data_IF_729408297695
#
_entry.id   IF_729408297695
#
_cell.length_a   1.000
_cell.length_b   1.000
_cell.length_c   1.000
_cell.angle_alpha   90.00
_cell.angle_beta   90.00
_cell.angle_gamma   90.00
#
_symmetry.space_group_name_H-M   'P 1'
#
loop_
_entity.id
_entity.type
_entity.pdbx_description
1 polymer ?
#
# COMPACT_ATOMS: atom_id res chain seq x y z
N UNK A 1 -5.17 -9.25 14.02
CA UNK A 1 -6.10 -7.53 13.59
C UNK A 1 -5.55 -7.11 12.52
N UNK A 2 -7.04 -6.57 11.60
CA UNK A 2 -7.14 -5.93 10.17
C UNK A 2 -7.01 -4.75 10.49
N UNK A 3 -5.88 -3.70 9.67
CA UNK A 3 -6.24 -2.36 9.85
C UNK A 3 -5.88 -1.67 8.85
N UNK A 4 -6.19 -0.69 8.63
CA UNK A 4 -5.69 0.37 7.69
C UNK A 4 -4.73 0.93 8.62
N UNK A 5 -2.98 1.25 7.61
CA UNK A 5 -1.54 2.00 8.24
C UNK A 5 -2.14 3.55 8.63
N UNK A 6 -1.78 4.23 9.79
CA UNK A 6 -2.16 5.17 9.99
C UNK A 6 -1.01 5.95 9.24
N UNK A 7 -1.28 7.57 8.80
CA UNK A 7 -0.33 8.01 8.11
C UNK A 7 0.61 8.51 9.01
N UNK A 8 1.30 8.35 9.80
CA UNK A 8 2.35 8.71 10.77
C UNK A 8 3.54 7.19 10.66
N UNK A 9 2.67 6.21 10.51
CA UNK A 9 3.41 5.29 9.99
C UNK A 9 3.55 4.54 8.44
N UNK A 10 3.15 5.51 7.84
CA UNK A 10 2.90 5.58 6.15
C UNK A 10 3.88 6.71 5.45
N UNK A 11 4.90 6.56 4.59
CA UNK A 11 5.28 7.99 3.86
C UNK A 11 4.91 7.94 2.77
N UNK A 12 4.70 9.06 2.19
CA UNK A 12 4.18 9.64 0.84
C UNK A 12 2.37 8.85 0.91
N UNK A 13 2.15 8.59 1.75
CA UNK A 13 0.29 8.27 1.49
C UNK A 13 -0.41 8.92 2.16
N UNK A 14 -1.05 9.86 1.63
CA UNK A 14 -2.26 10.98 2.04
C UNK A 14 -3.63 10.82 1.34
N UNK A 15 -4.53 11.57 2.21
CA UNK A 15 -5.70 11.56 1.34
C UNK A 15 -5.88 13.25 1.90
N UNK A 16 -6.54 13.73 -0.06
CA UNK A 16 -6.82 15.32 0.08
C UNK A 16 -7.78 15.05 -1.09
N UNK A 17 -9.11 16.39 -0.54
CA UNK A 17 -10.01 16.50 -2.13
C UNK A 17 -9.88 18.20 -2.05
N UNK A 18 -10.22 18.00 -3.26
CA UNK A 18 -10.41 19.20 -4.26
C UNK A 18 -11.99 19.75 -4.51
N UNK A 19 -12.36 20.61 -5.49
CA UNK A 19 -14.02 21.12 -5.53
C UNK A 19 -14.96 19.88 -5.59
N UNK A 20 -14.14 18.90 -6.83
CA UNK A 20 -14.78 18.02 -7.22
C UNK A 20 -14.62 16.20 -7.34
N UNK A 21 -13.20 16.26 -6.12
CA UNK A 21 -12.85 14.93 -6.21
C UNK A 21 -12.19 14.74 -4.99
N UNK A 22 -11.77 13.37 -4.21
CA UNK A 22 -11.24 13.53 -3.42
C UNK A 22 -10.14 12.42 -4.46
N UNK A 23 -8.92 12.47 -3.59
CA UNK A 23 -7.84 12.00 -4.36
C UNK A 23 -7.05 10.89 -2.95
N UNK A 24 -6.56 9.78 -3.32
CA UNK A 24 -5.68 8.84 -2.24
C UNK A 24 -4.33 9.10 -3.25
N UNK A 25 -3.24 9.53 -2.79
CA UNK A 25 -1.99 9.69 -2.71
C UNK A 25 -1.46 8.67 -2.27
N UNK A 26 -0.44 7.42 -3.22
CA UNK A 26 0.26 6.48 -3.10
C UNK A 26 1.76 7.34 -3.50
N UNK A 27 2.17 8.00 -3.67
CA UNK A 27 3.22 8.63 -3.71
C UNK A 27 4.57 7.07 -3.65
N UNK A 28 4.82 6.46 -2.40
CA UNK A 28 5.11 5.19 -2.43
C UNK A 28 5.30 4.49 -3.84
N UNK A 29 4.34 4.35 -4.49
CA UNK A 29 3.92 3.98 -5.92
C UNK A 29 3.89 4.49 -6.97
N UNK A 30 4.13 6.12 -6.72
CA UNK A 30 4.36 7.17 -7.65
C UNK A 30 2.96 7.28 -8.39
N UNK A 31 2.28 7.31 -7.37
CA UNK A 31 0.51 7.58 -7.96
C UNK A 31 -0.69 7.76 -7.47
N UNK A 32 -1.34 8.54 -7.70
CA UNK A 32 -2.65 8.67 -6.98
C UNK A 32 -4.34 7.96 -7.82
N UNK A 33 -4.91 8.25 -6.96
CA UNK A 33 -6.39 7.74 -7.12
C UNK A 33 -7.63 8.97 -7.26
N UNK A 34 -8.21 9.23 -7.99
CA UNK A 34 -9.15 10.15 -7.92
C UNK A 34 -10.70 9.49 -7.82
N UNK A 35 -10.82 9.99 -7.30
CA UNK A 35 -12.58 9.76 -6.66
C UNK A 35 -14.06 10.42 -6.45
N UNK A 36 -14.68 10.42 -7.04
CA UNK A 36 -16.02 11.70 -6.89
C UNK A 36 -16.37 10.90 -5.38
N UNK A 37 -16.69 10.22 -5.08
CA UNK A 37 -17.39 9.16 -3.90
C UNK A 37 -17.03 8.30 -2.99
N UNK A 38 -16.21 8.53 -2.01
CA UNK A 38 -15.37 6.99 -1.36
C UNK A 38 -16.92 6.09 -0.68
N UNK A 39 -17.58 6.47 -0.60
CA UNK A 39 -18.56 5.17 -0.42
C UNK A 39 -19.01 4.39 -1.54
N UNK A 40 -19.27 5.64 -2.40
CA UNK A 40 -19.98 4.43 -3.91
C UNK A 40 -19.07 4.16 -4.75
N UNK A 41 -18.00 4.10 -4.36
CA UNK A 41 -16.69 3.35 -5.36
C UNK A 41 -16.63 3.73 -6.78
N UNK A 42 -17.68 4.71 -7.01
CA UNK A 42 -17.84 5.05 -8.54
C UNK A 42 -16.69 5.76 -9.25
N UNK A 43 -15.99 5.02 -10.64
CA UNK A 43 -14.90 6.13 -11.37
C UNK A 43 -13.59 6.05 -10.65
N UNK A 44 -13.74 4.88 -10.21
CA UNK A 44 -12.15 5.25 -9.46
C UNK A 44 -11.25 5.15 -10.77
N UNK A 45 -10.09 6.35 -10.63
CA UNK A 45 -8.90 6.44 -11.49
C UNK A 45 -7.89 7.09 -10.81
N UNK A 46 -6.70 6.15 -11.78
CA UNK A 46 -5.24 6.21 -10.95
C UNK A 46 -4.72 6.60 -12.39
N UNK A 47 -3.91 7.80 -11.66
CA UNK A 47 -3.09 8.69 -12.55
C UNK A 47 -1.48 8.26 -11.93
N UNK A 48 -0.81 8.69 -12.54
CA UNK A 48 0.91 9.04 -12.77
C UNK A 48 1.24 9.93 -11.57
N UNK A 49 1.34 10.05 -10.40
CA UNK A 49 1.93 10.56 -10.04
C UNK A 49 3.78 11.61 -10.48
N UNK A 50 3.76 12.71 -10.69
CA UNK A 50 4.89 13.31 -11.75
C UNK A 50 6.21 13.37 -10.16
N UNK A 51 7.41 12.45 -11.01
CA UNK A 51 8.34 12.50 -10.49
C UNK A 51 9.01 14.11 -9.31
N UNK A 52 8.31 14.94 -9.29
CA UNK A 52 8.70 16.44 -8.68
C UNK A 52 7.69 15.95 -7.48
N UNK A 53 6.71 15.83 -7.46
CA UNK A 53 5.41 15.70 -6.96
C UNK A 53 5.59 14.26 -5.93
N UNK A 54 6.43 13.55 -6.03
CA UNK A 54 6.70 12.18 -5.26
C UNK A 54 7.49 12.30 -4.32
N UNK A 55 7.24 12.05 -2.84
CA UNK A 55 8.22 11.67 -1.78
C UNK A 55 7.74 13.34 -0.83
N UNK A 56 6.79 13.55 -1.42
CA UNK A 56 6.07 14.62 -0.13
C UNK A 56 6.23 14.14 1.36
N UNK A 57 6.40 14.39 2.19
CA UNK A 57 5.68 14.17 3.62
C UNK A 57 4.59 14.55 3.62
N UNK A 58 3.38 15.15 3.30
CA UNK A 58 2.24 15.51 3.09
C UNK A 58 1.50 16.20 1.72
N UNK A 59 0.66 15.63 1.45
CA UNK A 59 -0.44 16.16 0.35
C UNK A 59 -1.52 16.57 0.85
N UNK A 60 -2.02 17.98 0.08
CA UNK A 60 -3.48 18.60 0.86
C UNK A 60 -3.96 19.36 -1.11
N UNK A 61 -5.11 19.64 -0.99
CA UNK A 61 -5.97 20.38 -2.40
C UNK A 61 -6.62 21.58 -1.61
N UNK A 62 -6.48 22.65 -2.63
CA UNK A 62 -7.79 23.60 -1.78
C UNK A 62 -9.19 23.79 -3.05
N UNK A 63 -10.23 24.55 -2.82
CA UNK A 63 -11.04 24.44 -3.54
C UNK A 63 -10.87 25.52 -4.73
N UNK A 64 -9.67 25.84 -5.07
CA UNK A 64 -9.20 26.50 -6.03
C UNK A 64 -8.41 25.84 -7.48
N UNK A 65 -8.13 24.56 -6.94
CA UNK A 65 -7.66 23.64 -7.92
C UNK A 65 -6.11 23.07 -7.49
N UNK A 66 -5.34 23.50 -6.63
CA UNK A 66 -4.34 23.44 -6.52
C UNK A 66 -4.07 22.63 -5.39
N UNK A 67 -3.12 21.57 -5.45
CA UNK A 67 -2.28 20.83 -5.20
C UNK A 67 -1.22 21.46 -3.82
N UNK A 68 -0.86 21.09 -2.84
CA UNK A 68 0.13 21.36 -1.72
C UNK A 68 1.06 20.01 -1.54
N UNK A 69 2.40 19.87 -1.58
CA UNK A 69 3.24 18.94 -1.65
C UNK A 69 4.09 19.41 -0.44
N UNK A 70 3.98 19.32 0.95
CA UNK A 70 4.64 19.81 1.83
C UNK A 70 5.82 18.76 2.09
N UNK A 71 6.84 19.39 2.13
CA UNK A 71 9.01 18.52 2.53
C UNK A 71 9.52 19.41 3.48
N UNK A 72 9.72 18.90 4.02
CA UNK A 72 10.56 19.42 5.49
C UNK A 72 9.66 20.47 5.63
N UNK A 73 10.94 21.75 5.65
CA UNK A 73 10.40 23.16 5.71
C UNK A 73 9.83 23.96 4.51
N UNK A 74 9.46 23.06 3.24
CA UNK A 74 8.63 24.07 2.49
C UNK A 74 7.24 23.07 2.20
N UNK A 75 6.89 23.60 0.87
CA UNK A 75 5.57 23.53 0.12
C UNK A 75 6.20 23.41 -1.52
N UNK A 76 5.67 22.72 -2.08
CA UNK A 76 5.28 22.60 -3.49
C UNK A 76 4.16 23.14 -3.95
N UNK A 77 3.85 23.72 -4.49
CA UNK A 77 2.31 23.81 -5.42
C UNK A 77 2.31 24.06 -6.84
N UNK A 78 0.74 23.08 -7.37
CA UNK A 78 0.95 22.65 -8.57
C UNK A 78 -0.58 22.54 -8.76
N UNK A 79 -1.11 22.55 -9.56
CA UNK A 79 -2.85 22.55 -10.33
C UNK A 79 -2.68 21.42 -11.15
N UNK A 80 -1.75 20.70 -11.38
CA UNK A 80 -2.33 19.16 -11.91
C UNK A 80 -0.71 18.11 -11.42
N UNK A 81 -1.45 16.93 -10.25
CA UNK A 81 -0.17 16.07 -9.32
C UNK A 81 0.60 15.16 -10.59
N UNK A 82 -0.05 15.25 -11.73
CA UNK A 82 0.87 14.50 -13.20
C UNK A 82 1.97 15.42 -14.01
N UNK A 83 1.69 16.78 -13.51
CA UNK A 83 2.91 17.87 -13.97
C UNK A 83 3.76 18.71 -13.04
N UNK A 84 4.86 19.02 -13.38
CA UNK A 84 5.34 20.29 -12.82
C UNK A 84 5.50 21.14 -12.99
N UNK A 85 4.85 21.76 -14.41
CA UNK A 85 5.14 23.05 -15.26
C UNK A 85 5.00 24.12 -14.55
N UNK A 86 3.75 24.23 -13.88
CA UNK A 86 3.56 25.42 -13.54
C UNK A 86 3.75 25.91 -11.89
N UNK A 87 4.49 24.63 -11.46
CA UNK A 87 4.43 24.64 -9.74
C UNK A 87 6.05 26.09 -9.51
N UNK A 88 5.38 26.03 -7.99
CA UNK A 88 5.97 27.35 -7.13
C UNK A 88 6.35 26.43 -5.79
N UNK A 89 7.27 27.03 -5.28
CA UNK A 89 7.97 26.43 -4.34
C UNK A 89 8.07 27.74 -3.55
N UNK A 90 7.61 27.62 -2.05
CA UNK A 90 7.47 28.44 -0.98
C UNK A 90 7.91 27.89 -0.04
N UNK A 91 8.93 28.69 0.93
CA UNK A 91 8.61 28.18 2.54
C UNK A 91 7.39 28.28 3.56
N UNK A 92 7.67 26.97 4.34
CA UNK A 92 6.55 27.12 5.45
C UNK A 92 6.67 27.26 6.54
N UNK A 93 5.67 28.23 6.72
CA UNK A 93 5.95 29.36 8.02
C UNK A 93 6.21 28.11 9.50
N UNK A 94 6.85 28.52 10.00
CA UNK A 94 7.65 27.75 11.23
C UNK A 94 6.48 27.10 12.31
N UNK A 95 5.42 28.37 12.36
CA UNK A 95 4.35 27.94 13.06
C UNK A 95 3.72 26.47 12.82
N UNK A 96 3.54 26.34 11.80
CA UNK A 96 3.02 24.89 10.79
C UNK A 96 3.70 24.07 10.04
N UNK A 97 5.39 24.08 10.79
CA UNK A 97 5.84 22.72 10.43
C UNK A 97 6.01 22.09 11.60
N UNK A 98 5.84 20.47 11.79
CA UNK A 98 5.61 19.52 12.25
C UNK A 98 4.26 19.19 12.61
N UNK A 99 3.03 19.42 11.54
CA UNK A 99 2.07 18.92 11.33
C UNK A 99 1.98 17.50 11.20
N UNK A 100 1.08 17.21 11.49
CA UNK A 100 0.72 15.49 11.61
C UNK A 100 -0.42 15.44 10.80
N UNK A 101 -0.99 16.14 9.97
CA UNK A 101 -2.18 16.49 8.80
C UNK A 101 -2.45 17.80 8.55
N UNK A 102 -2.54 17.75 7.05
CA UNK A 102 -2.35 19.23 6.49
C UNK A 102 -3.80 18.92 5.89
N UNK A 103 -4.88 20.54 5.81
CA UNK A 103 -5.96 19.58 4.62
C UNK A 103 -6.52 21.19 4.46
N UNK A 104 -6.64 21.54 2.87
CA UNK A 104 -7.38 22.88 2.77
C UNK A 104 -9.28 22.56 3.13
N UNK A 105 -9.95 24.06 3.90
CA UNK A 105 -11.25 23.77 3.82
C UNK A 105 -11.79 24.69 3.26
N UNK A 106 -12.51 25.43 2.84
CA UNK A 106 -12.80 26.72 2.03
C UNK A 106 -11.75 27.44 1.52
N UNK A 107 -11.25 28.17 1.80
CA UNK A 107 -10.64 29.02 1.99
C UNK A 107 -8.98 28.88 2.86
N UNK A 108 -9.13 27.99 3.40
CA UNK A 108 -8.39 28.09 5.20
C UNK A 108 -7.20 26.68 4.77
N UNK A 109 -6.15 26.62 5.14
CA UNK A 109 -6.18 25.66 5.80
C UNK A 109 -6.03 25.36 6.63
N UNK A 110 -5.76 24.28 7.59
CA UNK A 110 -5.68 23.50 8.99
C UNK A 110 -4.64 22.47 9.40
N UNK A 111 -4.02 23.01 10.11
CA UNK A 111 -3.08 21.83 10.25
C UNK A 111 -2.90 21.65 11.98
N UNK A 112 -3.18 19.90 11.98
CA UNK A 112 -3.52 19.22 13.15
C UNK A 112 -2.05 18.84 13.21
N UNK A 113 -1.85 19.13 14.86
CA UNK A 113 -0.63 18.47 16.31
C UNK A 113 -1.80 17.65 16.76
N UNK A 114 -1.81 16.34 16.55
CA UNK A 114 -2.84 15.60 17.35
C UNK A 114 -1.75 14.78 18.38
N UNK A 115 -0.86 14.56 18.48
CA UNK A 115 0.02 14.81 19.62
C UNK A 115 -0.16 15.69 20.65
N UNK A 116 -0.56 17.16 20.31
CA UNK A 116 -0.78 18.29 21.13
C UNK A 116 -2.00 18.37 21.08
N UNK A 117 -2.90 17.41 20.48
CA UNK A 117 -4.20 18.00 21.48
C UNK A 117 -4.74 19.05 20.24
N UNK A 118 -4.66 19.80 19.68
CA UNK A 118 -4.46 21.36 18.74
C UNK A 118 -4.76 20.85 17.19
N UNK A 119 -5.46 22.38 16.90
CA UNK A 119 -5.19 22.24 15.44
C UNK A 119 -4.97 24.00 15.22
N UNK A 120 -4.66 24.03 14.08
CA UNK A 120 -4.26 25.39 13.63
C UNK A 120 -5.02 25.51 12.45
N UNK A 121 -5.50 27.32 12.02
CA UNK A 121 -6.48 27.33 10.51
C UNK A 121 -5.41 28.28 10.16
N UNK A 122 -5.22 28.89 9.03
CA UNK A 122 -4.37 29.69 8.51
C UNK A 122 -5.06 30.09 6.90
N UNK A 123 -4.71 31.19 6.42
CA UNK A 123 -5.31 31.57 4.85
C UNK A 123 -4.44 31.48 4.10
N UNK A 124 -3.17 31.05 4.61
CA UNK A 124 -2.19 30.96 3.88
C UNK A 124 -0.73 30.05 4.78
N UNK A 125 -0.20 28.91 4.01
CA UNK A 125 1.08 28.51 4.33
C UNK A 125 2.46 28.96 4.25
N UNK A 126 2.62 29.93 4.05
CA UNK A 126 4.01 30.29 3.88
C UNK A 126 4.58 31.89 4.48
N UNK A 127 3.66 32.69 4.46
CA UNK A 127 3.80 33.41 5.57
C UNK A 127 2.61 34.76 5.66
N UNK A 128 2.16 35.22 7.19
CA UNK A 128 1.05 36.07 7.47
C UNK A 128 -0.84 35.52 6.84
N UNK A 129 -1.42 34.63 8.14
CA UNK A 129 -3.11 35.14 8.35
C UNK A 129 -3.11 34.35 9.32
N UNK A 130 -4.37 35.45 10.12
CA UNK A 130 -4.81 34.38 11.30
C UNK A 130 -4.77 33.24 11.67
N UNK A 131 -3.57 32.87 12.48
CA UNK A 131 -3.62 31.69 13.14
C UNK A 131 -4.54 31.74 14.86
N UNK A 132 -5.83 30.72 14.15
CA UNK A 132 -6.45 30.46 15.30
C UNK A 132 -6.07 29.07 16.08
N UNK A 133 -5.69 29.41 17.18
CA UNK A 133 -5.42 27.74 17.93
C UNK A 133 -6.07 27.12 18.62
N UNK A 134 -6.70 26.59 18.34
CA UNK A 134 -7.86 25.87 19.38
C UNK A 134 -7.72 24.15 19.13
N UNK A 135 -8.93 23.69 20.35
CA UNK A 135 -8.33 22.04 20.81
C UNK A 135 -9.18 21.33 19.79
N UNK A 136 -8.29 20.46 19.69
CA UNK A 136 -8.73 19.04 18.74
C UNK A 136 -9.53 18.48 19.65
N UNK A 137 -11.16 18.36 19.45
CA UNK A 137 -11.58 16.81 20.04
C UNK A 137 -11.66 15.47 20.02
N UNK A 138 -11.51 14.97 21.08
CA UNK A 138 -11.23 13.43 21.17
C UNK A 138 -11.73 12.35 20.13
N UNK A 139 -13.07 12.81 20.08
CA UNK A 139 -14.16 12.41 18.92
C UNK A 139 -12.86 12.24 17.24
N UNK A 140 -12.27 13.29 17.18
CA UNK A 140 -11.84 13.71 15.70
C UNK A 140 -10.37 13.15 15.99
N UNK A 141 -9.86 12.89 17.32
CA UNK A 141 -8.22 12.86 18.08
C UNK A 141 -7.96 11.18 16.87
N UNK A 142 -8.43 10.08 16.97
CA UNK A 142 -8.18 8.95 16.52
C UNK A 142 -8.37 8.64 15.29
N UNK A 143 -8.45 9.45 14.31
CA UNK A 143 -8.44 9.61 12.92
C UNK A 143 -6.78 9.12 12.38
N UNK A 144 -7.14 8.06 11.27
CA UNK A 144 -6.16 7.63 10.62
C UNK A 144 -5.28 8.34 9.68
N UNK A 145 -6.26 9.22 8.88
CA UNK A 145 -6.08 10.30 7.72
C UNK A 145 -7.10 11.55 7.60
N UNK A 146 -6.99 12.95 7.55
CA UNK A 146 -7.65 13.74 8.05
C UNK A 146 -7.35 14.50 6.06
N UNK A 147 -8.76 14.59 5.58
CA UNK A 147 -8.73 15.87 4.46
C UNK A 147 -9.78 16.84 4.90
N UNK A 148 -9.80 17.86 4.09
CA UNK A 148 -11.06 18.97 4.01
C UNK A 148 -11.64 18.23 2.39
N UNK A 149 -13.19 18.81 2.48
CA UNK A 149 -14.08 18.43 1.61
C UNK A 149 -14.94 19.76 1.36
N UNK A 150 -15.03 20.66 0.83
CA UNK A 150 -15.56 22.31 0.73
C UNK A 150 -15.41 22.74 1.97
N UNK A 151 -16.77 22.72 2.95
CA UNK A 151 -16.78 23.40 4.30
C UNK A 151 -15.97 22.57 5.81
N UNK A 152 -16.34 21.27 5.14
CA UNK A 152 -16.33 19.96 6.61
C UNK A 152 -14.28 19.68 6.35
N UNK A 153 -14.28 19.20 7.46
CA UNK A 153 -13.11 18.12 7.60
C UNK A 153 -14.09 16.47 7.36
N UNK A 154 -13.13 15.57 7.06
CA UNK A 154 -13.18 14.72 6.95
C UNK A 154 -12.00 13.72 8.15
N UNK A 155 -12.33 12.61 8.02
CA UNK A 155 -11.24 11.57 8.80
C UNK A 155 -11.53 9.99 8.51
N UNK A 156 -10.68 9.59 7.93
CA UNK A 156 -10.61 8.01 7.89
C UNK A 156 -10.57 7.49 9.67
N UNK A 157 -11.24 6.50 9.70
CA UNK A 157 -11.31 5.91 11.45
C UNK A 157 -10.83 4.93 11.16
N UNK A 158 -10.01 4.52 12.57
CA UNK A 158 -9.61 2.69 12.85
C UNK A 158 -10.65 2.01 12.18
N UNK A 159 -10.30 0.88 11.89
CA UNK A 159 -11.18 -0.30 11.58
C UNK A 159 -12.35 -0.90 12.61
N UNK A 160 -13.30 -0.47 12.42
CA UNK A 160 -14.05 -1.53 13.65
C UNK A 160 -15.31 -2.42 13.02
N UNK A 161 -15.96 -3.19 13.61
CA UNK A 161 -16.62 -4.40 13.51
C UNK A 161 -17.53 -4.29 11.76
N UNK A 162 -17.61 -2.60 11.26
CA UNK A 162 -18.41 -2.14 10.30
C UNK A 162 -17.01 -2.16 9.13
N UNK A 163 -16.08 -2.61 9.45
CA UNK A 163 -14.92 -2.60 8.37
C UNK A 163 -14.70 -1.03 8.53
N UNK A 164 -14.28 -0.52 7.03
CA UNK A 164 -13.43 0.89 6.69
C UNK A 164 -14.21 2.08 6.85
N UNK A 165 -14.19 2.93 7.80
CA UNK A 165 -15.26 3.52 7.82
C UNK A 165 -14.47 4.79 7.81
N UNK A 166 -15.37 6.40 7.31
CA UNK A 166 -15.16 7.95 7.53
C UNK A 166 -15.99 8.60 7.62
N UNK A 167 -16.02 9.43 8.95
CA UNK A 167 -16.20 10.42 9.22
C UNK A 167 -16.47 11.63 7.88
N UNK A 168 -17.48 12.34 7.98
CA UNK A 168 -17.72 13.80 7.36
C UNK A 168 -18.46 14.80 8.30
N UNK A 169 -18.17 15.86 8.15
CA UNK A 169 -18.63 17.04 8.97
C UNK A 169 -18.41 16.99 10.27
N UNK A 170 -17.11 17.03 10.30
CA UNK A 170 -16.44 16.84 11.37
C UNK A 170 -15.74 18.35 12.23
N UNK A 171 -16.97 19.36 12.38
CA UNK A 171 -16.34 20.28 13.07
C UNK A 171 -15.36 20.10 13.80
N UNK A 172 -14.01 20.36 14.00
CA UNK A 172 -12.86 19.93 14.56
C UNK A 172 -13.60 20.76 16.22
N UNK A 173 -14.38 21.46 16.57
CA UNK A 173 -14.50 22.07 17.65
C UNK A 173 -15.83 21.78 18.09
N UNK A 174 -17.04 21.36 17.49
CA UNK A 174 -18.33 21.42 17.87
C UNK A 174 -18.41 19.83 17.75
N UNK A 175 -20.01 19.09 18.86
CA UNK A 175 -20.28 18.02 19.00
C UNK A 175 -21.23 17.98 17.27
N UNK A 176 -21.52 18.52 16.77
CA UNK A 176 -22.62 18.49 15.61
C UNK A 176 -22.42 17.24 14.72
N UNK A 177 -23.57 16.75 14.47
CA UNK A 177 -23.92 15.49 13.50
C UNK A 177 -23.19 14.92 12.59
N UNK A 178 -21.91 13.98 13.43
CA UNK A 178 -20.68 12.98 12.64
C UNK A 178 -21.54 12.35 11.71
N UNK A 179 -21.33 12.43 10.27
CA UNK A 179 -21.97 11.60 9.35
C UNK A 179 -21.22 10.59 8.69
N UNK A 180 -21.36 9.22 9.72
CA UNK A 180 -20.63 7.63 9.26
C UNK A 180 -20.83 7.01 8.38
N UNK A 181 -19.61 7.25 6.84
CA UNK A 181 -20.05 6.31 5.77
C UNK A 181 -18.95 5.41 5.90
N UNK A 182 -19.69 4.00 4.77
CA UNK A 182 -18.70 3.23 5.00
C UNK A 182 -17.43 3.72 3.63
N UNK A 183 -16.34 2.91 3.36
CA UNK A 183 -15.71 3.25 2.45
C UNK A 183 -15.58 1.90 1.25
N UNK A 184 -15.90 2.38 0.05
CA UNK A 184 -15.87 1.02 -0.92
C UNK A 184 -14.61 0.52 -0.99
N UNK A 185 -14.86 -1.13 -0.79
CA UNK A 185 -13.72 -1.59 -1.10
C UNK A 185 -13.22 -1.40 -2.03
N UNK A 186 -13.38 -1.13 -3.23
CA UNK A 186 -11.78 -0.80 -4.43
C UNK A 186 -11.47 0.15 -3.71
N UNK A 187 -12.16 1.22 -3.05
CA UNK A 187 -11.11 1.97 -2.65
C UNK A 187 -9.92 2.04 -1.65
N UNK A 188 -10.74 0.84 -0.41
CA UNK A 188 -9.89 0.40 0.32
C UNK A 188 -8.97 -0.64 -0.15
N UNK A 189 -9.36 -1.47 -1.61
CA UNK A 189 -7.90 -1.76 -1.95
C UNK A 189 -6.67 -1.46 -2.44
N UNK A 190 -6.69 0.26 -2.14
CA UNK A 190 -5.80 1.05 -2.98
C UNK A 190 -5.04 1.52 -1.48
N UNK A 191 -5.40 1.44 -0.49
CA UNK A 191 -4.94 1.88 1.23
C UNK A 191 -4.12 1.23 1.82
N UNK A 192 -3.45 1.39 2.02
CA UNK A 192 -1.88 0.58 2.53
C UNK A 192 -2.58 -0.48 3.81
N UNK A 193 -2.84 -1.73 4.08
CA UNK A 193 -3.07 -2.69 4.42
C UNK A 193 -4.18 -2.76 4.23
N UNK A 194 -4.87 -1.76 3.19
CA UNK A 194 -6.65 -2.69 2.59
C UNK A 194 -6.99 -3.62 1.97
N UNK A 195 -5.91 -4.68 1.28
CA UNK A 195 -5.97 -5.66 0.68
C UNK A 195 -6.21 -6.62 1.90
N UNK A 196 -5.71 -6.50 2.65
CA UNK A 196 -6.01 -7.83 4.24
C UNK A 196 -7.57 -7.45 4.69
N UNK A 197 -7.97 -6.48 4.46
CA UNK A 197 -9.51 -6.40 5.03
C UNK A 197 -10.59 -7.06 4.32
N UNK A 198 -10.15 -6.96 2.44
CA UNK A 198 -10.81 -7.45 1.28
C UNK A 198 -10.77 -8.32 1.11
N UNK A 199 -9.71 -9.36 0.90
CA UNK A 199 -9.06 -10.09 0.44
C UNK A 199 -8.72 -11.42 1.62
N UNK A 200 -8.60 -10.51 3.07
CA UNK A 200 -7.80 -11.59 4.26
C UNK A 200 -6.17 -11.92 4.26
N UNK A 201 -5.88 -11.82 5.00
CA UNK A 201 -4.87 -11.73 5.98
C UNK A 201 -3.47 -11.83 5.15
N UNK A 202 -2.39 -11.55 4.43
CA UNK A 202 -1.53 -12.01 3.55
C UNK A 202 -1.13 -13.51 4.47
N UNK A 203 -0.50 -14.45 3.54
CA UNK A 203 0.00 -15.78 3.99
C UNK A 203 1.29 -15.94 3.04
N UNK A 204 2.21 -16.68 3.75
CA UNK A 204 3.31 -17.20 2.59
C UNK A 204 3.51 -18.67 3.30
N UNK A 205 3.50 -19.60 2.34
CA UNK A 205 3.95 -20.99 2.53
C UNK A 205 4.31 -21.51 1.66
N UNK A 206 4.97 -22.87 2.35
CA UNK A 206 5.61 -23.72 1.24
C UNK A 206 4.98 -24.71 0.83
N UNK A 207 5.12 -25.10 -0.56
CA UNK A 207 4.42 -26.38 -1.41
C UNK A 207 4.63 -27.49 -1.99
N UNK A 208 4.82 -28.40 -1.28
CA UNK A 208 5.41 -29.50 -2.51
C UNK A 208 4.69 -29.39 -3.81
N UNK A 209 6.16 -29.19 -4.73
CA UNK A 209 5.54 -29.44 -6.09
C UNK A 209 6.37 -30.51 -6.83
N UNK A 210 7.40 -31.33 -6.12
CA UNK A 210 7.70 -32.64 -6.56
C UNK A 210 8.09 -33.58 -5.29
N UNK A 211 7.90 -34.81 -5.24
CA UNK A 211 8.06 -35.93 -4.09
C UNK A 211 8.83 -36.88 -5.43
N UNK A 212 10.15 -37.23 -4.48
CA UNK A 212 11.19 -37.66 -5.51
C UNK A 212 11.56 -38.98 -4.44
N UNK A 213 11.11 -40.26 -4.95
CA UNK A 213 11.57 -41.65 -3.78
C UNK A 213 12.74 -42.52 -4.63
N UNK A 214 13.91 -42.81 -3.84
CA UNK A 214 14.74 -43.85 -4.30
C UNK A 214 14.89 -45.19 -3.88
N UNK A 215 14.30 -45.87 -4.73
CA UNK A 215 14.53 -47.46 -3.86
C UNK A 215 15.27 -48.21 -4.23
N UNK A 216 16.41 -47.81 -4.57
CA UNK A 216 18.20 -48.58 -5.20
C UNK A 216 18.51 -48.81 -3.73
N UNK A 217 19.45 -49.64 -3.74
CA UNK A 217 19.79 -49.64 -2.54
C UNK A 217 21.65 -49.34 -2.54
N UNK A 218 21.52 -49.08 -3.77
CA UNK A 218 23.16 -47.95 -4.17
C UNK A 218 22.93 -46.71 -4.28
N UNK A 219 23.31 -45.98 -3.78
CA UNK A 219 23.64 -43.77 -4.32
C UNK A 219 23.62 -43.66 -6.15
N UNK A 220 22.77 -43.35 -5.98
CA UNK A 220 22.36 -42.67 -7.55
C UNK A 220 22.84 -41.12 -8.35
N UNK A 221 23.09 -40.91 -8.53
CA UNK A 221 22.51 -39.93 -9.29
C UNK A 221 21.20 -39.76 -10.05
N UNK A 222 20.33 -38.03 -9.30
CA UNK A 222 19.07 -38.33 -9.92
C UNK A 222 19.40 -36.70 -11.10
N UNK A 223 19.00 -36.98 -12.59
CA UNK A 223 18.87 -36.02 -13.93
C UNK A 223 17.32 -35.61 -13.80
N UNK A 224 16.37 -34.80 -13.83
CA UNK A 224 15.49 -35.19 -13.93
C UNK A 224 14.94 -33.53 -14.29
N UNK A 225 13.55 -32.67 -15.32
CA UNK A 225 13.48 -31.79 -15.29
C UNK A 225 12.36 -31.58 -14.59
N UNK A 226 11.81 -30.33 -13.48
CA UNK A 226 10.95 -29.94 -13.00
C UNK A 226 10.20 -28.90 -13.72
N UNK A 227 9.24 -28.81 -13.37
CA UNK A 227 8.12 -27.56 -14.29
C UNK A 227 7.52 -27.03 -12.65
N UNK A 228 7.86 -25.40 -12.73
CA UNK A 228 7.60 -24.39 -11.42
C UNK A 228 6.45 -22.96 -12.11
N UNK A 229 5.57 -22.56 -11.67
CA UNK A 229 5.70 -21.79 -11.98
C UNK A 229 5.74 -20.61 -11.62
N UNK A 230 6.31 -19.48 -11.54
CA UNK A 230 6.62 -18.13 -11.52
C UNK A 230 6.45 -17.17 -11.63
N UNK A 231 6.15 -16.08 -10.72
CA UNK A 231 5.60 -14.79 -11.07
C UNK A 231 4.22 -14.55 -11.09
N UNK A 232 3.03 -13.93 -10.61
CA UNK A 232 2.30 -13.35 -10.52
C UNK A 232 0.89 -13.75 -10.77
N UNK A 233 -0.26 -14.04 -10.09
CA UNK A 233 -1.58 -14.34 -10.75
C UNK A 233 -2.33 -13.31 -11.05
N UNK A 234 -2.69 -12.95 -12.64
CA UNK A 234 -2.64 -11.75 -13.07
C UNK A 234 -4.51 -12.08 -13.15
N UNK A 235 -5.10 -13.15 -13.56
CA UNK A 235 -6.39 -12.97 -13.28
C UNK A 235 -7.07 -12.44 -11.84
N UNK A 236 -6.30 -12.98 -10.82
CA UNK A 236 -6.92 -12.99 -9.18
C UNK A 236 -6.10 -10.99 -9.23
N UNK A 237 -4.96 -10.72 -9.52
CA UNK A 237 -4.74 -9.17 -9.59
C UNK A 237 -5.65 -8.12 -10.48
N UNK A 238 -5.95 -8.98 -11.71
CA UNK A 238 -7.08 -8.30 -12.44
C UNK A 238 -8.86 -7.70 -11.93
N UNK A 239 -9.06 -9.18 -11.10
CA UNK A 239 -9.95 -8.98 -10.20
C UNK A 239 -10.19 -7.80 -8.93
N UNK A 240 -9.10 -7.83 -8.35
CA UNK A 240 -8.62 -7.05 -7.30
C UNK A 240 -8.77 -5.21 -7.74
N UNK A 241 -8.38 -5.28 -8.69
CA UNK A 241 -8.45 -3.91 -9.80
C UNK A 241 -9.34 -4.10 -10.55
N UNK A 242 -11.26 -4.72 -10.63
CA UNK A 242 -11.90 -4.69 -11.92
C UNK A 242 -12.11 -3.44 -12.04
N UNK A 243 -12.69 -2.20 -10.80
CA UNK A 243 -13.08 -1.16 -10.99
C UNK A 243 -12.13 0.18 -11.19
N UNK A 244 -11.02 -0.29 -11.29
CA UNK A 244 -9.66 0.64 -11.68
C UNK A 244 -9.47 1.22 -13.03
N UNK A 245 -9.74 2.19 -12.99
CA UNK A 245 -9.33 3.29 -14.65
C UNK A 245 -8.22 3.91 -14.56
N UNK A 246 -6.90 3.04 -15.16
CA UNK A 246 -5.38 3.48 -15.25
C UNK A 246 -5.75 4.59 -16.70
N UNK A 247 -5.13 5.73 -16.57
CA UNK A 247 -5.14 6.85 -17.08
C UNK A 247 -3.75 6.42 -18.46
N UNK A 248 -4.73 6.47 -19.26
CA UNK A 248 -3.54 6.28 -20.44
C UNK A 248 -2.48 6.38 -21.14
N UNK A 249 -2.32 8.26 -19.93
CA UNK A 249 -1.10 9.25 -19.86
C UNK A 249 -0.18 8.44 -19.20
N UNK A 250 -0.85 7.18 -18.18
CA UNK A 250 0.34 6.77 -17.35
C UNK A 250 1.51 5.68 -17.88
N UNK A 251 2.54 5.54 -17.56
CA UNK A 251 3.99 4.13 -18.15
C UNK A 251 2.89 3.20 -17.04
N UNK A 252 2.75 3.34 -16.17
CA UNK A 252 1.58 1.96 -15.08
C UNK A 252 0.91 1.07 -15.78
N UNK A 253 1.64 0.10 -15.97
CA UNK A 253 0.15 -0.80 -16.50
C UNK A 253 0.21 -0.99 -15.46
N UNK A 254 -1.34 -1.70 -16.00
CA UNK A 254 -2.41 -2.36 -14.74
C UNK A 254 -1.70 -3.47 -13.80
N UNK A 255 -1.25 -4.02 -14.41
CA UNK A 255 -0.31 -5.06 -13.95
C UNK A 255 0.70 -4.83 -12.85
N UNK A 256 1.60 -3.87 -13.36
CA UNK A 256 2.53 -3.74 -12.33
C UNK A 256 2.07 -2.77 -11.45
N UNK A 257 0.91 -1.98 -11.62
CA UNK A 257 0.45 -1.25 -10.31
C UNK A 257 -0.11 -2.05 -9.29
N UNK A 258 -0.97 -3.44 -9.53
CA UNK A 258 -0.89 -5.15 -8.94
C UNK A 258 -0.04 -5.28 -8.34
N UNK A 259 1.25 -5.43 -8.85
CA UNK A 259 2.19 -6.06 -8.05
C UNK A 259 2.22 -5.06 -7.07
N UNK A 260 3.20 -4.40 -7.16
CA UNK A 260 3.31 -3.33 -6.30
C UNK A 260 2.58 -3.13 -5.28
N UNK A 261 1.30 -3.18 -5.23
CA UNK A 261 0.36 -2.81 -4.18
C UNK A 261 0.46 -4.39 -2.79
N UNK A 262 0.31 -5.30 -3.70
CA UNK A 262 0.25 -6.95 -3.25
C UNK A 262 2.01 -6.57 -2.53
N UNK A 263 2.71 -6.06 -3.11
CA UNK A 263 4.48 -6.40 -2.54
C UNK A 263 4.44 -5.47 -1.23
N UNK A 264 3.91 -4.15 -1.42
CA UNK A 264 3.62 -3.50 0.10
C UNK A 264 2.90 -4.26 1.01
N UNK A 265 1.78 -5.12 0.50
CA UNK A 265 0.42 -5.69 1.47
C UNK A 265 1.40 -6.94 2.23
N UNK A 266 2.63 -7.85 1.04
CA UNK A 266 3.29 -8.92 1.70
C UNK A 266 4.65 -8.18 3.00
N UNK A 267 4.79 -6.88 2.54
CA UNK A 267 5.84 -6.68 3.36
C UNK A 267 5.42 -6.04 5.12
N UNK A 268 4.00 -5.95 4.91
CA UNK A 268 3.68 -4.68 6.28
C UNK A 268 3.79 -6.33 7.04
N UNK A 269 3.35 -5.66 8.03
CA UNK A 269 3.89 -6.16 9.52
C UNK A 269 2.34 -6.91 9.87
N UNK A 270 2.29 -7.78 10.57
CA UNK A 270 0.84 -8.89 10.94
C UNK A 270 -0.12 -8.00 11.49
N UNK A 271 0.24 -6.91 12.18
CA UNK A 271 -0.77 -6.09 12.69
C UNK A 271 -2.01 -5.62 11.83
N UNK A 272 -1.15 -5.58 10.21
CA UNK A 272 -2.01 -5.06 9.06
C UNK A 272 -2.09 -5.82 7.83
N UNK A 273 -2.05 -7.30 8.54
CA UNK A 273 -2.46 -8.36 7.61
C UNK A 273 -1.06 -8.30 6.33
N UNK A 274 -0.02 -8.27 6.86
CA UNK A 274 1.15 -8.58 6.32
C UNK A 274 1.49 -9.48 6.36
N UNK A 275 2.44 -10.07 5.73
CA UNK A 275 3.61 -10.97 6.01
C UNK A 275 4.95 -11.18 6.73
N UNK A 276 5.49 -9.61 6.59
CA UNK A 276 6.87 -9.24 6.76
C UNK A 276 7.67 -10.21 5.65
N UNK A 277 7.21 -10.17 4.61
CA UNK A 277 7.75 -10.86 3.46
C UNK A 277 8.09 -9.46 2.26
N UNK A 278 9.83 -9.84 2.37
CA UNK A 278 10.24 -8.68 1.10
C UNK A 278 10.33 -9.53 0.00
N UNK A 279 9.65 -8.77 -1.05
CA UNK A 279 9.46 -9.97 -2.50
C UNK A 279 10.54 -8.98 -3.45
N UNK A 280 11.17 -7.80 -3.05
CA UNK A 280 12.34 -6.95 -3.78
C UNK A 280 12.59 -7.50 -5.18
N UNK A 281 13.34 -9.39 -4.77
CA UNK A 281 13.88 -10.04 -5.52
C UNK A 281 13.11 -11.10 -6.17
N UNK A 282 11.90 -11.03 -5.93
CA UNK A 282 10.80 -12.04 -7.01
C UNK A 282 10.19 -11.34 -8.50
N UNK A 283 9.83 -12.58 -9.30
CA UNK A 283 9.16 -11.99 -10.32
C UNK A 283 7.89 -11.37 -10.61
N UNK A 284 7.47 -10.30 -10.86
CA UNK A 284 6.20 -9.47 -10.66
C UNK A 284 5.99 -9.45 -12.23
N UNK A 285 6.10 -10.42 -12.85
CA UNK A 285 5.73 -10.19 -14.70
C UNK A 285 4.47 -11.67 -14.00
N UNK A 286 3.44 -11.70 -15.19
CA UNK A 286 2.73 -12.59 -15.29
C UNK A 286 2.69 -14.20 -15.15
N UNK A 287 2.59 -14.65 -14.19
CA UNK A 287 3.12 -16.36 -14.23
C UNK A 287 3.17 -17.28 -15.08
N UNK A 288 4.41 -17.69 -15.58
CA UNK A 288 4.65 -18.43 -16.24
C UNK A 288 5.38 -19.91 -15.65
N UNK A 289 5.06 -21.26 -16.57
CA UNK A 289 5.74 -22.46 -16.25
C UNK A 289 7.37 -22.00 -16.89
N UNK A 290 7.95 -22.50 -15.33
CA UNK A 290 9.57 -22.99 -16.05
C UNK A 290 9.77 -24.08 -16.00
N UNK A 291 10.71 -24.51 -16.67
CA UNK A 291 11.50 -25.66 -16.82
C UNK A 291 12.76 -25.84 -16.21
N UNK A 292 13.12 -26.18 -14.72
CA UNK A 292 14.48 -26.31 -14.65
C UNK A 292 15.20 -27.59 -14.44
N UNK A 293 16.12 -28.13 -14.74
CA UNK A 293 17.00 -29.29 -14.74
C UNK A 293 17.37 -29.72 -13.24
N UNK A 294 17.32 -30.39 -12.49
CA UNK A 294 17.86 -30.56 -11.78
C UNK A 294 18.88 -32.07 -11.50
N UNK A 295 20.19 -31.84 -10.99
CA UNK A 295 21.11 -32.96 -10.65
C UNK A 295 21.28 -32.68 -8.81
N UNK A 296 20.93 -34.33 -8.52
CA UNK A 296 20.86 -34.40 -7.23
C UNK A 296 21.49 -35.85 -7.07
N UNK A 297 22.30 -36.03 -5.81
CA UNK A 297 23.01 -37.16 -5.62
C UNK A 297 21.79 -37.71 -4.26
N UNK A 298 21.80 -38.76 -4.75
CA UNK A 298 20.46 -39.80 -4.23
C UNK A 298 21.14 -41.03 -3.38
N UNK A 299 21.11 -40.21 -1.51
CA UNK A 299 20.90 -41.74 -0.99
C UNK A 299 20.26 -43.10 -0.99
N UNK A 300 20.67 -44.16 -0.98
CA UNK A 300 20.06 -45.59 -0.69
C UNK A 300 18.93 -45.15 0.13
N UNK A 301 17.65 -45.39 -0.24
CA UNK A 301 16.55 -45.95 0.31
C UNK A 301 15.54 -44.27 0.71
N UNK A 302 16.45 -42.82 -0.06
CA UNK A 302 16.17 -41.47 0.41
C UNK A 302 14.58 -41.13 -0.21
N UNK A 303 14.25 -40.49 0.16
CA UNK A 303 13.05 -39.59 -0.52
C UNK A 303 13.27 -37.89 -0.34
N UNK A 304 13.35 -37.27 -1.39
CA UNK A 304 13.42 -35.98 -1.54
C UNK A 304 12.16 -35.78 -1.84
N UNK A 305 11.65 -34.02 -1.05
CA UNK A 305 10.86 -32.84 -1.25
C UNK A 305 11.24 -32.05 -1.98
N UNK A 306 10.52 -31.74 -3.28
CA UNK A 306 11.06 -30.39 -3.96
C UNK A 306 9.83 -28.86 -3.38
N UNK A 307 10.28 -28.17 -2.59
CA UNK A 307 9.13 -27.34 -2.09
C UNK A 307 9.42 -25.97 -2.85
N UNK A 308 8.30 -25.16 -2.54
CA UNK A 308 8.43 -23.85 -3.71
C UNK A 308 7.76 -23.14 -2.96
N UNK A 309 7.99 -21.40 -1.91
CA UNK A 309 7.12 -20.76 -1.79
C UNK A 309 6.67 -20.14 -2.45
N UNK A 310 5.56 -19.88 -2.01
CA UNK A 310 3.52 -19.29 -2.60
C UNK A 310 3.35 -17.89 -1.56
N UNK A 311 3.23 -17.31 -2.35
CA UNK A 311 2.30 -15.77 -1.51
C UNK A 311 0.92 -15.45 -2.07
N UNK A 312 0.15 -15.27 -0.67
CA UNK A 312 -1.29 -14.92 -1.43
C UNK A 312 -2.29 -13.95 -0.28
N UNK A 313 -3.32 -13.94 -0.25
CA UNK A 313 -4.16 -13.14 0.69
C UNK A 313 -5.07 -14.04 0.74
N UNK A 314 -5.49 -14.67 2.31
CA UNK A 314 -6.52 -15.70 2.55
C UNK A 314 -5.77 -17.17 2.30
N UNK A 315 -6.53 -18.01 1.53
CA UNK A 315 -6.14 -19.39 0.63
C UNK A 315 -5.78 -19.18 -1.28
N UNK A 316 -5.71 -17.86 -1.65
CA UNK A 316 -5.63 -17.74 -3.04
C UNK A 316 -4.08 -17.26 -3.32
N UNK A 317 -3.61 -18.38 -3.80
CA UNK A 317 -1.97 -17.81 -4.20
C UNK A 317 -2.02 -16.46 -4.93
N UNK A 318 -1.27 -15.78 -5.03
CA UNK A 318 -1.13 -14.65 -5.72
C UNK A 318 0.41 -14.27 -6.47
N UNK A 319 1.19 -15.16 -5.60
CA UNK A 319 3.11 -14.81 -6.37
C UNK A 319 3.27 -15.84 -5.53
N UNK A 320 4.16 -16.65 -7.37
CA UNK A 320 4.49 -18.19 -7.01
C UNK A 320 6.39 -17.44 -6.89
N UNK A 321 6.83 -17.77 -5.98
CA UNK A 321 8.33 -17.58 -5.95
C UNK A 321 9.43 -18.38 -6.26
N UNK A 322 10.40 -18.00 -7.37
CA UNK A 322 11.40 -18.58 -8.09
C UNK A 322 12.05 -19.60 -7.42
N UNK A 323 12.44 -19.37 -6.05
CA UNK A 323 13.41 -19.98 -5.17
C UNK A 323 12.78 -21.28 -4.40
N UNK A 324 13.55 -22.28 -4.53
CA UNK A 324 12.93 -23.65 -4.28
C UNK A 324 14.05 -24.22 -2.98
N UNK A 325 13.18 -25.28 -2.29
CA UNK A 325 13.74 -25.46 -0.95
C UNK A 325 13.85 -27.15 -1.54
N UNK A 326 14.75 -28.15 -1.36
CA UNK A 326 14.98 -29.35 -1.48
C UNK A 326 15.65 -29.72 -0.27
N UNK A 327 14.93 -31.21 0.39
CA UNK A 327 14.59 -31.46 1.86
C UNK A 327 14.46 -32.83 1.92
N UNK A 328 14.86 -33.65 3.06
CA UNK A 328 14.47 -35.13 3.04
C UNK A 328 13.32 -35.35 3.68
N UNK A 329 12.69 -34.13 4.39
CA UNK A 329 11.46 -34.26 5.10
C UNK A 329 10.13 -34.27 4.86
N UNK A 330 9.23 -35.03 4.86
CA UNK A 330 8.27 -34.74 4.15
C UNK A 330 7.22 -33.85 4.85
N UNK A 331 7.66 -33.10 5.54
CA UNK A 331 7.21 -31.49 6.45
C UNK A 331 7.93 -30.18 5.85
N UNK A 332 6.51 -29.12 5.75
CA UNK A 332 7.24 -28.03 5.14
C UNK A 332 8.69 -27.54 5.49
N UNK A 333 9.13 -26.45 5.01
CA UNK A 333 9.81 -26.09 5.82
C UNK A 333 9.86 -24.80 7.00
N UNK A 334 10.43 -24.62 7.73
CA UNK A 334 9.89 -24.19 9.08
C UNK A 334 10.64 -22.51 8.83
N UNK A 335 11.19 -21.80 7.75
CA UNK A 335 11.68 -21.01 7.72
C UNK A 335 11.14 -20.25 6.51
N UNK A 336 10.00 -19.01 6.61
CA UNK A 336 9.56 -18.29 5.55
C UNK A 336 10.78 -17.63 5.01
N UNK A 337 12.13 -18.17 4.60
CA UNK A 337 13.02 -17.57 3.38
C UNK A 337 12.34 -17.46 2.32
N UNK A 338 12.51 -15.92 1.92
CA UNK A 338 12.82 -15.12 0.89
C UNK A 338 13.85 -14.34 1.27
N UNK A 339 15.44 -15.35 0.93
CA UNK A 339 16.62 -14.21 0.85
C UNK A 339 17.06 -14.20 2.42
N UNK A 340 17.73 -15.46 2.44
CA UNK A 340 19.30 -15.02 3.78
C UNK A 340 20.11 -16.30 2.17
N UNK A 341 21.26 -15.50 1.66
CA UNK A 341 22.20 -16.57 0.64
C UNK A 341 22.17 -17.50 0.92
N UNK A 342 21.98 -18.06 -0.24
CA UNK A 342 22.83 -19.45 -0.40
C UNK A 342 24.01 -18.99 -0.96
N UNK A 343 25.12 -19.07 -0.94
CA UNK A 343 26.30 -18.89 -0.67
C UNK A 343 26.40 -20.63 -1.14
N UNK A 344 26.43 -21.06 -2.39
CA UNK A 344 27.29 -21.78 -3.00
C UNK A 344 27.63 -23.13 -1.66
N UNK A 345 27.71 -23.38 -0.99
CA UNK A 345 28.74 -24.56 -0.14
C UNK A 345 29.14 -25.95 -1.27
N UNK A 346 29.60 -25.07 -2.49
CA UNK A 346 30.47 -25.65 -3.28
C UNK A 346 31.16 -26.25 -2.14
N UNK A 347 31.55 -27.27 -1.22
CA UNK A 347 32.64 -28.26 -0.72
C UNK A 347 33.76 -28.35 -1.34
N UNK A 348 34.90 -27.69 -1.19
CA UNK A 348 35.95 -28.31 -1.52
C UNK A 348 36.61 -29.25 -0.29
#
# INVERSE_FOLDING_TARGET
>A
MRDIIPRNKTKGVDICAGKEYTYIIRSDLGCYMQISDLHKGSDLTVFKLHPSCQNGDHYLADMDGHFYIIKGESYRRVTDLSSDADAVVEELDPDFRDGEHYLGINKFFVVIFKGRGIFRITSGLGSVSTDVKQNLKPESSNGLYYWGLSDCCCFLKPVSKWEVEYCKGADLEKDDSLLVYSVHPDVVNFLPGGLSITQGPAFGRWENIKSIQMNCDTTGTWRNKITKKVGYNKEKMTQIMHNWKICPSSLIQSGDLAGLIAKVQFSLSVEYGGSHVNTEKQSWNEATEVEEELTLELKPKQCLYVWQYRLGFRDEPVLFCRDLIIGDEPNPPSEAKPLLELSKSSTD
#
